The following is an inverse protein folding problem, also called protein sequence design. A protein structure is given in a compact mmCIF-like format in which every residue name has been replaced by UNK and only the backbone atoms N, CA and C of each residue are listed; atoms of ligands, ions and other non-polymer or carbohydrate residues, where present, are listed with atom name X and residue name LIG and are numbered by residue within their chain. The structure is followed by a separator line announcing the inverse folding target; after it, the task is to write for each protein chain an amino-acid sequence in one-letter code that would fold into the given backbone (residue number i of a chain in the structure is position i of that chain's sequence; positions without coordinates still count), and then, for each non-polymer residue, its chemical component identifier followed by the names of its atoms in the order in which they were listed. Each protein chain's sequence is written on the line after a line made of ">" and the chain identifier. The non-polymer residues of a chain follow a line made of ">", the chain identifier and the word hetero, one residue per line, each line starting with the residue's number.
data_IF_848540017870
#
_entry.id   IF_848540017870
#
_cell.length_a   1.000
_cell.length_b   1.000
_cell.length_c   1.000
_cell.angle_alpha   90.00
_cell.angle_beta   90.00
_cell.angle_gamma   90.00
#
_symmetry.space_group_name_H-M   'P 1'
#
loop_
_entity.id
_entity.type
_entity.pdbx_description
1 polymer ?
#
# COMPACT_ATOMS: atom_id res chain seq x y z
N UNK A 1 4.79 39.36 13.54
CA UNK A 1 5.49 37.90 13.01
C UNK A 1 4.90 37.56 11.51
N UNK A 2 6.02 37.41 10.68
CA UNK A 2 4.99 36.57 9.65
C UNK A 2 4.57 34.72 10.03
N UNK A 3 3.71 34.54 10.03
CA UNK A 3 3.39 33.31 10.28
C UNK A 3 3.38 32.76 8.92
N UNK A 4 3.52 31.05 8.63
CA UNK A 4 3.52 30.56 7.67
C UNK A 4 2.75 29.03 7.78
N UNK A 5 2.22 28.93 6.82
CA UNK A 5 1.96 27.67 6.69
C UNK A 5 2.69 26.74 6.09
N UNK A 6 3.39 25.47 6.78
CA UNK A 6 4.22 24.52 6.20
C UNK A 6 4.28 23.08 6.77
N UNK A 7 4.61 21.75 6.25
CA UNK A 7 4.85 21.16 6.20
C UNK A 7 6.12 20.82 7.36
N UNK A 8 5.96 20.16 8.42
CA UNK A 8 6.90 19.37 8.92
C UNK A 8 7.36 17.84 8.85
N UNK A 9 8.02 17.24 8.84
CA UNK A 9 8.31 16.00 8.40
C UNK A 9 8.14 14.93 9.60
N UNK A 10 7.44 13.90 9.12
CA UNK A 10 7.60 13.40 10.57
C UNK A 10 7.69 11.76 10.14
N UNK A 11 7.52 9.98 10.59
CA UNK A 11 7.52 9.45 10.22
C UNK A 11 8.80 8.57 9.97
N UNK A 12 8.64 7.22 9.47
CA UNK A 12 10.28 6.48 9.65
C UNK A 12 11.07 6.91 8.15
N UNK A 13 12.46 6.58 8.36
CA UNK A 13 13.25 6.79 6.95
C UNK A 13 12.39 5.54 5.94
N UNK A 14 12.61 5.59 4.75
CA UNK A 14 11.88 5.31 3.94
C UNK A 14 10.45 5.75 3.78
N UNK A 15 9.53 5.95 4.64
CA UNK A 15 7.93 6.19 5.14
C UNK A 15 8.03 7.64 5.16
N UNK A 16 8.32 8.73 4.49
CA UNK A 16 7.80 10.00 5.55
C UNK A 16 6.35 10.45 5.08
N UNK A 17 6.05 10.95 6.50
CA UNK A 17 4.73 11.25 6.88
C UNK A 17 4.72 12.96 7.79
N UNK A 18 3.84 13.60 6.51
CA UNK A 18 3.83 15.28 7.08
C UNK A 18 2.81 15.60 7.85
N UNK A 19 3.06 16.59 8.48
CA UNK A 19 1.89 17.54 9.51
C UNK A 19 1.97 18.73 8.48
N UNK A 20 0.97 19.39 8.41
CA UNK A 20 0.35 20.81 7.86
C UNK A 20 0.10 21.90 8.82
N UNK A 21 0.98 22.53 9.24
CA UNK A 21 1.28 23.28 10.90
C UNK A 21 1.29 25.03 10.17
N UNK A 22 0.44 25.40 10.87
CA UNK A 22 0.83 27.01 10.89
C UNK A 22 1.77 27.31 11.93
N UNK A 23 2.78 28.07 11.41
CA UNK A 23 3.96 28.08 12.60
C UNK A 23 4.98 29.68 12.21
N UNK A 24 5.70 30.05 13.39
CA UNK A 24 6.14 31.16 13.35
C UNK A 24 7.60 30.84 12.16
N UNK A 25 7.80 32.05 11.27
CA UNK A 25 8.85 31.25 9.92
C UNK A 25 10.15 31.43 10.68
N UNK A 26 10.66 31.77 12.01
CA UNK A 26 11.77 31.89 12.64
C UNK A 26 12.15 30.32 13.39
N UNK A 27 11.18 29.80 13.15
CA UNK A 27 11.13 28.26 14.20
C UNK A 27 11.66 27.47 13.32
N UNK A 28 12.49 26.62 13.53
CA UNK A 28 12.88 24.95 12.99
C UNK A 28 12.03 24.54 12.04
N UNK A 29 12.13 24.07 11.05
CA UNK A 29 11.18 23.13 10.37
C UNK A 29 10.21 22.22 11.37
N UNK A 30 10.29 21.49 12.33
CA UNK A 30 10.04 20.26 12.67
C UNK A 30 9.86 21.02 14.45
N UNK A 31 10.04 22.09 14.51
CA UNK A 31 10.18 22.98 16.24
C UNK A 31 8.85 22.98 16.35
N UNK A 32 8.12 23.89 17.43
CA UNK A 32 7.58 24.07 17.98
C UNK A 32 6.60 25.31 16.41
N UNK A 33 5.24 24.85 16.70
CA UNK A 33 4.14 25.40 15.74
C UNK A 33 3.06 25.55 16.14
N UNK A 34 2.17 26.46 16.29
CA UNK A 34 1.14 27.21 16.47
C UNK A 34 -0.44 25.88 16.78
N UNK A 35 -0.60 25.84 15.38
CA UNK A 35 -1.82 24.94 15.24
C UNK A 35 -1.51 23.96 14.31
N UNK A 36 -1.93 22.84 14.13
CA UNK A 36 -1.99 21.68 13.37
C UNK A 36 -2.92 21.69 12.43
N UNK A 37 -2.85 21.66 11.25
CA UNK A 37 -4.17 21.72 10.58
C UNK A 37 -4.33 20.93 9.67
N UNK A 38 -3.63 19.94 9.66
CA UNK A 38 -4.01 19.04 9.07
C UNK A 38 -2.64 17.81 8.74
N UNK A 39 -3.11 16.91 7.72
CA UNK A 39 -1.90 15.41 7.95
C UNK A 39 -1.78 15.26 6.50
N UNK A 40 -0.74 15.01 5.70
CA UNK A 40 -0.10 14.45 4.67
C UNK A 40 0.78 13.00 3.85
N UNK A 41 0.07 11.79 3.51
CA UNK A 41 0.48 11.04 3.35
C UNK A 41 1.18 10.46 2.01
N UNK A 42 2.25 10.83 1.60
CA UNK A 42 2.01 10.50 -0.16
C UNK A 42 2.65 9.32 -0.02
N UNK A 43 2.67 8.22 0.69
CA UNK A 43 3.16 6.60 0.41
C UNK A 43 1.83 6.05 -0.04
N UNK A 44 1.02 6.67 -0.64
CA UNK A 44 -0.06 5.72 -1.19
C UNK A 44 -0.49 6.53 -2.98
N UNK A 45 -1.14 5.58 -3.26
CA UNK A 45 -1.24 6.36 -4.92
C UNK A 45 -3.26 6.52 -5.04
N UNK A 46 -3.75 7.19 -4.75
CA UNK A 46 -3.71 8.74 -4.43
C UNK A 46 -3.37 9.05 -2.93
N UNK A 47 -2.15 10.35 -2.65
CA UNK A 47 -2.01 10.67 -1.16
C UNK A 47 -2.74 11.19 -0.48
N UNK A 48 -2.96 10.37 0.60
CA UNK A 48 -4.11 10.54 1.68
C UNK A 48 -3.46 12.00 2.28
N UNK A 49 -4.96 13.25 2.48
CA UNK A 49 -4.55 14.54 3.13
C UNK A 49 -6.18 14.56 3.56
N UNK A 50 -5.73 14.63 5.09
CA UNK A 50 -6.23 15.23 5.93
C UNK A 50 -6.17 16.28 6.44
N UNK A 51 -6.98 17.79 6.00
CA UNK A 51 -7.12 19.06 5.89
C UNK A 51 -8.42 19.75 6.75
N UNK A 52 -8.01 20.61 7.54
CA UNK A 52 -8.88 21.47 8.68
C UNK A 52 -8.95 22.45 7.81
N UNK A 53 -10.20 22.33 6.17
CA UNK A 53 -10.55 23.67 5.50
C UNK A 53 -10.87 25.35 6.29
N UNK A 54 -11.41 24.66 7.12
CA UNK A 54 -11.85 26.50 8.02
C UNK A 54 -10.63 26.82 8.79
N UNK A 55 -10.06 25.91 9.50
CA UNK A 55 -8.94 26.40 10.05
C UNK A 55 -7.59 26.64 9.32
N UNK A 56 -7.70 26.33 8.13
CA UNK A 56 -6.56 26.78 7.02
C UNK A 56 -7.44 28.36 6.85
N UNK A 57 -8.30 28.57 6.31
CA UNK A 57 -9.12 29.63 5.96
C UNK A 57 -8.71 30.84 6.70
N UNK A 58 -8.89 30.12 7.95
CA UNK A 58 -9.06 31.52 8.98
C UNK A 58 -7.19 32.02 9.25
N UNK A 59 -6.17 31.15 8.91
CA UNK A 59 -4.87 31.53 8.93
C UNK A 59 -4.49 32.27 8.08
N UNK A 60 -4.90 32.24 6.39
CA UNK A 60 -4.83 32.94 5.45
C UNK A 60 -5.55 34.16 5.61
N UNK A 61 -7.00 33.89 5.87
CA UNK A 61 -7.71 35.50 6.29
C UNK A 61 -6.20 36.03 7.28
N UNK A 62 -5.44 35.70 8.41
CA UNK A 62 -4.90 36.46 9.44
C UNK A 62 -3.51 36.85 8.68
N UNK A 63 -3.29 36.42 7.17
CA UNK A 63 -1.95 36.63 6.67
C UNK A 63 -0.91 35.64 6.36
N UNK A 64 -1.34 34.74 7.41
CA UNK A 64 -0.11 33.49 7.12
C UNK A 64 0.02 32.92 5.71
N UNK A 65 1.54 33.23 5.38
CA UNK A 65 1.79 32.43 4.10
C UNK A 65 1.97 31.43 4.28
N UNK A 66 1.63 30.90 2.86
CA UNK A 66 1.72 28.94 2.58
C UNK A 66 3.01 29.08 1.98
N UNK A 67 3.68 28.33 2.27
CA UNK A 67 4.95 27.77 1.53
C UNK A 67 4.27 27.22 -0.10
N UNK A 68 5.30 26.85 -1.01
CA UNK A 68 4.80 26.61 -2.14
C UNK A 68 4.19 25.04 -1.88
N UNK A 69 4.63 24.22 -1.78
CA UNK A 69 4.26 23.11 -1.68
C UNK A 69 3.17 22.75 -0.62
N UNK A 70 2.72 23.90 0.98
CA UNK A 70 1.83 23.81 1.33
C UNK A 70 0.48 24.38 0.53
N UNK A 71 0.49 25.42 -0.28
CA UNK A 71 0.15 25.83 -1.21
C UNK A 71 -1.17 25.00 -2.23
N UNK A 72 0.27 24.10 -2.86
CA UNK A 72 -0.72 22.88 -3.74
C UNK A 72 -1.38 22.36 -2.69
N UNK A 73 -1.25 22.15 -1.54
CA UNK A 73 -2.05 20.67 -0.88
C UNK A 73 -3.66 21.49 -0.28
N UNK A 74 -3.22 22.84 0.25
CA UNK A 74 -4.47 23.80 0.02
C UNK A 74 -5.27 23.77 -1.19
N UNK A 75 -5.03 23.70 -2.09
CA UNK A 75 -5.65 24.40 -3.40
C UNK A 75 -6.15 23.37 -3.65
N UNK A 76 -5.54 21.49 -3.66
CA UNK A 76 -5.70 20.20 -3.73
C UNK A 76 -6.99 19.96 -3.28
N UNK A 77 -7.65 20.53 -1.51
CA UNK A 77 -8.19 20.16 -1.00
C UNK A 77 -9.33 21.53 -0.99
N UNK A 78 -9.03 22.31 -1.58
CA UNK A 78 -9.99 23.52 -1.42
C UNK A 78 -10.17 25.05 -1.14
N UNK A 79 -9.16 24.83 0.09
CA UNK A 79 -8.99 25.61 1.34
C UNK A 79 -8.62 27.04 0.39
N UNK A 80 -7.55 27.16 -0.49
CA UNK A 80 -7.12 28.27 -1.31
C UNK A 80 -8.94 29.15 -1.83
N UNK A 81 -9.61 28.37 -2.95
CA UNK A 81 -10.53 28.48 -3.65
C UNK A 81 -11.75 29.09 -2.50
N UNK A 82 -11.77 28.35 -1.14
CA UNK A 82 -12.97 28.81 -0.30
C UNK A 82 -12.27 30.24 0.31
N UNK A 83 -11.35 30.57 0.62
CA UNK A 83 -10.32 31.68 0.63
C UNK A 83 -10.51 33.12 -0.03
N UNK A 84 -10.33 32.78 -1.41
CA UNK A 84 -10.97 33.62 -2.64
C UNK A 84 -12.56 33.63 -2.73
N UNK A 85 -13.18 33.27 -2.59
CA UNK A 85 -14.49 33.17 -2.71
C UNK A 85 -14.97 34.11 -1.58
N UNK A 86 -14.69 33.68 -0.41
CA UNK A 86 -14.66 34.58 0.61
C UNK A 86 -14.54 35.91 0.76
N UNK A 87 -13.11 36.25 0.14
CA UNK A 87 -12.38 37.79 -0.17
C UNK A 87 -13.10 38.27 -1.19
N UNK A 88 -14.03 37.18 -2.51
CA UNK A 88 -14.85 38.26 -3.13
C UNK A 88 -16.39 38.96 -2.07
N UNK A 89 -16.59 38.00 -1.41
CA UNK A 89 -17.88 38.23 -0.46
C UNK A 89 -17.51 39.51 0.79
N UNK A 90 -16.44 39.86 0.62
CA UNK A 90 -16.03 40.62 1.51
C UNK A 90 -15.63 42.17 0.64
N UNK A 91 -15.63 41.76 -0.46
CA UNK A 91 -15.78 42.79 -1.43
C UNK A 91 -16.75 43.65 -1.64
N UNK A 92 -17.87 42.08 -1.46
CA UNK A 92 -19.23 42.61 -2.65
C UNK A 92 -19.42 42.26 -3.37
N UNK A 93 -18.77 41.43 -4.27
CA UNK A 93 -18.62 40.79 -5.55
C UNK A 93 -19.62 39.78 -5.68
N UNK A 94 -19.79 38.73 -4.51
CA UNK A 94 -20.43 37.29 -4.30
C UNK A 94 -21.14 37.77 -3.07
N UNK A 95 -22.66 37.00 -3.28
CA UNK A 95 -23.23 37.12 -2.13
C UNK A 95 -22.51 35.58 -1.24
N UNK A 96 -22.91 35.50 -0.02
CA UNK A 96 -22.55 34.23 0.79
C UNK A 96 -22.90 33.09 -0.22
N UNK A 97 -23.75 32.81 -0.28
CA UNK A 97 -24.90 31.46 -1.13
C UNK A 97 -24.16 31.44 -2.00
N UNK A 98 -23.91 31.90 -3.16
CA UNK A 98 -23.11 31.73 -4.36
C UNK A 98 -21.56 31.44 -4.32
N UNK A 99 -20.89 31.74 -3.04
CA UNK A 99 -19.77 31.27 -2.83
C UNK A 99 -19.69 29.80 -2.33
N UNK A 100 -20.42 29.42 -1.59
CA UNK A 100 -20.68 28.37 -1.22
C UNK A 100 -21.46 27.23 -2.11
N UNK A 101 -22.23 27.75 -2.83
CA UNK A 101 -22.78 26.91 -4.23
C UNK A 101 -21.84 26.52 -4.93
N UNK A 102 -20.91 27.62 -4.85
CA UNK A 102 -19.61 26.99 -6.28
C UNK A 102 -18.35 26.62 -5.53
N UNK A 103 -18.07 26.85 -3.97
CA UNK A 103 -17.62 25.59 -3.82
C UNK A 103 -17.58 23.86 -3.47
N UNK A 104 -19.06 23.93 -3.35
CA UNK A 104 -20.00 22.16 -3.29
C UNK A 104 -19.54 21.77 -4.41
N UNK A 105 -19.90 22.54 -5.90
CA UNK A 105 -19.66 22.10 -7.24
C UNK A 105 -18.44 21.52 -8.01
N UNK A 106 -17.55 22.51 -6.89
CA UNK A 106 -15.82 22.11 -7.38
C UNK A 106 -15.30 20.99 -6.59
N UNK A 107 -16.38 21.21 -5.57
CA UNK A 107 -15.59 19.38 -4.23
C UNK A 107 -16.35 18.19 -4.96
N UNK A 108 -17.62 18.08 -5.69
CA UNK A 108 -18.26 17.35 -6.31
C UNK A 108 -17.53 16.69 -7.69
N UNK A 109 -17.17 18.06 -7.76
CA UNK A 109 -16.15 17.51 -9.45
C UNK A 109 -14.79 16.82 -9.06
N UNK A 110 -14.07 17.45 -7.79
CA UNK A 110 -13.03 16.87 -7.54
C UNK A 110 -12.81 15.31 -6.86
N UNK A 111 -14.26 15.15 -5.96
CA UNK A 111 -14.23 13.73 -5.92
C UNK A 111 -14.64 12.86 -6.75
N UNK A 112 -15.25 13.35 -7.86
CA UNK A 112 -15.70 12.13 -9.06
C UNK A 112 -14.29 12.05 -9.92
N UNK A 113 -13.51 13.35 -9.99
CA UNK A 113 -11.83 12.86 -10.60
C UNK A 113 -10.74 12.21 -9.64
N UNK A 114 -11.14 12.08 -8.37
CA UNK A 114 -10.34 10.95 -7.56
C UNK A 114 -11.00 9.74 -7.59
N UNK A 115 -12.02 9.46 -7.51
CA UNK A 115 -12.91 7.99 -7.68
C UNK A 115 -12.54 7.92 -9.38
N UNK A 116 -12.83 8.41 -9.88
CA UNK A 116 -12.16 7.96 -10.76
C UNK A 116 -10.81 7.66 -11.61
N UNK A 117 -9.72 8.08 -10.76
CA UNK A 117 -8.53 7.71 -10.42
C UNK A 117 -7.91 6.28 -9.88
N UNK A 118 -9.00 6.38 -8.80
CA UNK A 118 -9.02 5.22 -7.62
C UNK A 118 -9.46 3.81 -8.52
N UNK A 119 -10.10 4.17 -9.08
CA UNK A 119 -11.40 2.58 -9.94
C UNK A 119 -9.97 2.59 -11.10
N UNK A 120 -9.36 3.35 -11.43
CA UNK A 120 -8.43 3.00 -12.72
C UNK A 120 -7.18 2.21 -12.44
N UNK A 121 -6.87 2.66 -11.13
CA UNK A 121 -5.60 2.60 -10.50
C UNK A 121 -5.96 0.63 -10.06
N UNK A 122 -7.10 0.59 -9.85
CA UNK A 122 -7.13 -0.53 -8.77
C UNK A 122 -7.56 -1.89 -9.79
N UNK A 123 -8.36 -1.04 -11.37
CA UNK A 123 -8.36 -1.91 -13.08
C UNK A 123 -7.08 -2.37 -12.66
N UNK A 124 -6.19 -1.34 -13.08
CA UNK A 124 -4.68 -1.46 -13.41
C UNK A 124 -3.97 -2.50 -12.82
N UNK A 125 -3.76 -2.46 -11.47
CA UNK A 125 -3.75 -3.71 -10.58
C UNK A 125 -4.30 -4.67 -10.84
N UNK A 126 -5.55 -5.00 -11.07
CA UNK A 126 -6.34 -6.23 -11.08
C UNK A 126 -5.79 -7.00 -12.28
N UNK A 127 -5.45 -6.19 -13.53
CA UNK A 127 -5.43 -6.31 -14.55
C UNK A 127 -3.39 -6.87 -14.52
N UNK A 128 -2.92 -6.50 -13.67
CA UNK A 128 -1.52 -6.91 -13.57
C UNK A 128 -1.35 -8.01 -12.72
N UNK A 129 -2.22 -8.31 -11.91
CA UNK A 129 -1.90 -9.61 -10.82
C UNK A 129 -2.55 -10.50 -11.81
N UNK A 130 -3.74 -10.43 -12.65
CA UNK A 130 -4.52 -11.52 -13.82
C UNK A 130 -3.12 -12.07 -13.98
N UNK A 131 -2.47 -10.69 -14.99
CA UNK A 131 -1.70 -11.44 -15.85
C UNK A 131 0.14 -11.97 -15.46
N UNK A 132 0.20 -11.60 -14.19
CA UNK A 132 0.93 -12.38 -13.42
C UNK A 132 0.79 -14.02 -13.17
N UNK A 133 -0.72 -14.22 -12.46
CA UNK A 133 -1.17 -15.27 -12.23
C UNK A 133 -1.05 -16.62 -13.23
N UNK A 134 -1.74 -15.76 -14.53
CA UNK A 134 -1.25 -16.68 -15.92
C UNK A 134 -0.12 -16.88 -16.32
N UNK A 135 0.59 -16.02 -16.18
CA UNK A 135 2.26 -16.21 -16.76
C UNK A 135 2.81 -17.35 -15.37
N UNK A 136 2.51 -17.26 -14.27
CA UNK A 136 2.83 -17.95 -13.39
C UNK A 136 2.01 -19.58 -13.39
N UNK A 137 1.17 -19.30 -13.82
CA UNK A 137 -0.04 -20.74 -14.11
C UNK A 137 0.69 -21.62 -15.60
N UNK A 138 1.53 -20.64 -16.26
CA UNK A 138 2.07 -21.08 -17.58
C UNK A 138 3.55 -21.98 -17.41
N UNK A 139 4.29 -21.22 -16.47
CA UNK A 139 5.41 -21.21 -15.94
C UNK A 139 4.95 -23.22 -14.97
N UNK A 140 3.92 -23.15 -14.24
CA UNK A 140 3.84 -23.88 -13.10
C UNK A 140 3.62 -25.25 -14.14
N UNK A 141 2.46 -25.27 -15.23
CA UNK A 141 2.12 -26.52 -16.12
C UNK A 141 3.26 -26.73 -16.92
N UNK A 142 4.13 -25.91 -17.53
CA UNK A 142 5.25 -26.31 -18.02
C UNK A 142 6.38 -27.00 -17.14
N UNK A 143 6.40 -26.72 -16.17
CA UNK A 143 7.27 -27.32 -15.26
C UNK A 143 6.90 -28.64 -14.43
N UNK A 144 5.43 -28.76 -14.39
CA UNK A 144 4.82 -30.26 -14.42
C UNK A 144 4.30 -30.99 -15.18
N UNK A 145 4.32 -30.54 -16.66
CA UNK A 145 4.61 -31.38 -18.03
C UNK A 145 6.15 -31.72 -17.90
N UNK A 146 7.70 -31.30 -17.70
CA UNK A 146 8.67 -31.14 -17.85
C UNK A 146 9.26 -32.48 -16.56
N UNK A 147 8.24 -32.38 -15.27
CA UNK A 147 8.30 -33.32 -14.33
C UNK A 147 7.56 -34.63 -15.09
N UNK A 148 6.39 -34.65 -15.01
CA UNK A 148 6.09 -35.75 -15.43
C UNK A 148 7.01 -36.77 -16.57
N UNK A 149 7.27 -36.06 -18.20
CA UNK A 149 8.02 -36.36 -18.75
C UNK A 149 9.33 -36.83 -18.25
N UNK A 150 10.24 -36.54 -17.26
CA UNK A 150 11.54 -37.04 -17.05
C UNK A 150 10.98 -38.03 -15.98
N UNK A 151 9.46 -38.12 -15.19
CA UNK A 151 9.05 -39.43 -14.54
C UNK A 151 8.85 -40.41 -15.43
N UNK A 152 8.36 -40.20 -17.15
CA UNK A 152 8.16 -41.10 -18.61
C UNK A 152 9.52 -41.67 -18.67
N UNK A 153 10.17 -40.89 -18.29
CA UNK A 153 12.16 -41.16 -19.10
C UNK A 153 12.61 -42.10 -17.85
N UNK A 154 12.40 -41.96 -16.82
CA UNK A 154 13.03 -42.61 -15.65
C UNK A 154 12.27 -44.28 -15.54
N UNK A 155 11.11 -44.00 -15.69
CA UNK A 155 10.03 -45.34 -15.70
C UNK A 155 10.37 -46.32 -16.84
N UNK A 156 11.03 -45.51 -18.05
CA UNK A 156 11.35 -46.51 -18.99
C UNK A 156 12.66 -46.82 -19.27
N UNK A 157 13.46 -45.80 -18.77
CA UNK A 157 14.69 -46.56 -18.07
C UNK A 157 14.68 -47.93 -17.50
N UNK A 158 13.81 -47.26 -15.91
CA UNK A 158 14.03 -48.70 -14.88
C UNK A 158 13.52 -50.16 -15.84
N UNK A 159 12.27 -49.93 -16.93
CA UNK A 159 12.02 -50.89 -17.41
C UNK A 159 13.28 -51.31 -18.02
N UNK A 160 13.93 -50.81 -19.26
CA UNK A 160 14.55 -51.49 -19.91
C UNK A 160 16.07 -51.83 -19.24
N UNK A 161 16.26 -51.84 -18.00
CA UNK A 161 17.48 -52.15 -16.75
C UNK A 161 16.77 -53.81 -16.23
N UNK A 162 15.21 -54.13 -16.48
CA UNK A 162 15.00 -55.20 -15.93
C UNK A 162 14.47 -56.18 -17.11
N UNK A 163 15.11 -56.10 -18.53
CA UNK A 163 14.64 -56.75 -19.06
C UNK A 163 15.90 -57.29 -19.75
N UNK A 164 17.25 -57.95 -19.16
CA UNK A 164 18.85 -58.33 -19.54
C UNK A 164 19.58 -59.21 -18.33
N UNK A 165 19.86 -60.12 -17.88
CA UNK A 165 19.26 -61.54 -18.36
C UNK A 165 19.54 -62.23 -17.48
N UNK A 166 18.22 -63.13 -16.88
CA UNK A 166 18.34 -64.62 -16.33
C UNK A 166 19.14 -65.20 -16.66
N UNK A 167 20.58 -65.65 -16.89
CA UNK A 167 21.04 -66.57 -16.77
C UNK A 167 22.38 -66.71 -15.72
N UNK A 168 22.17 -68.04 -14.69
CA UNK A 168 23.13 -69.32 -13.69
C UNK A 168 23.85 -68.41 -12.56
N UNK A 169 23.82 -69.00 -11.55
CA UNK A 169 23.23 -70.17 -11.10
C UNK A 169 23.51 -69.88 -9.11
N UNK A 170 22.45 -70.95 -8.83
CA UNK A 170 22.44 -71.75 -8.13
C UNK A 170 23.66 -71.73 -6.89
N UNK A 171 23.26 -71.91 -5.46
CA UNK A 171 23.34 -72.64 -4.37
C UNK A 171 23.76 -71.58 -3.47
N UNK A 172 23.76 -70.78 -2.06
CA UNK A 172 23.81 -71.93 -1.24
C UNK A 172 23.11 -71.10 0.38
N UNK A 173 21.92 -71.66 0.74
CA UNK A 173 22.18 -71.25 2.38
C UNK A 173 21.44 -70.38 3.00
N UNK A 174 20.51 -70.25 3.61
CA UNK A 174 20.10 -69.58 4.31
C UNK A 174 20.71 -70.28 6.15
N UNK A 175 20.52 -69.34 7.18
CA UNK A 175 19.47 -69.68 7.88
C UNK A 175 19.31 -68.00 8.99
N UNK A 176 18.08 -66.78 8.95
CA UNK A 176 17.98 -66.58 10.16
C UNK A 176 18.54 -65.63 11.16
N UNK A 177 17.84 -64.48 11.62
CA UNK A 177 17.27 -64.31 12.70
C UNK A 177 17.08 -63.14 13.05
N UNK A 178 16.29 -62.81 13.65
CA UNK A 178 15.79 -61.58 14.51
C UNK A 178 15.30 -60.39 14.51
N UNK A 179 14.41 -59.72 14.05
CA UNK A 179 13.88 -58.33 14.84
C UNK A 179 13.62 -58.70 16.24
N UNK A 180 14.24 -57.03 16.88
CA UNK A 180 12.58 -56.64 17.21
C UNK A 180 12.43 -54.84 16.54
N UNK A 181 11.03 -54.90 17.15
CA UNK A 181 10.69 -53.07 16.81
C UNK A 181 10.77 -52.91 18.34
N UNK A 182 10.16 -51.51 17.89
CA UNK A 182 10.04 -50.73 19.40
C UNK A 182 10.64 -49.45 19.15
N UNK A 183 9.83 -48.19 19.39
CA UNK A 183 8.63 -47.29 19.66
C UNK A 183 8.52 -46.18 19.61
N UNK A 184 7.36 -45.54 19.49
CA UNK A 184 6.86 -43.97 19.39
C UNK A 184 7.20 -43.81 20.45
N UNK A 185 7.52 -42.56 21.40
CA UNK A 185 6.03 -41.66 21.51
C UNK A 185 6.30 -40.58 20.96
N UNK A 186 4.73 -40.36 21.29
CA UNK A 186 4.07 -38.75 20.64
C UNK A 186 4.07 -38.08 22.76
N UNK A 187 4.08 -36.82 22.41
CA UNK A 187 3.36 -36.08 23.55
C UNK A 187 4.25 -34.48 23.28
N UNK A 188 3.83 -33.70 23.54
CA UNK A 188 2.88 -32.93 24.16
C UNK A 188 2.74 -31.31 24.16
N UNK A 189 1.52 -30.64 23.57
CA UNK A 189 1.95 -29.29 23.65
C UNK A 189 1.11 -28.79 25.32
N UNK A 190 1.58 -27.78 26.17
CA UNK A 190 0.41 -26.92 26.28
C UNK A 190 0.43 -25.13 26.20
N UNK A 191 -1.04 -25.14 25.80
CA UNK A 191 -1.20 -23.87 26.19
C UNK A 191 -1.06 -23.10 27.74
N UNK A 192 -0.93 -22.17 28.25
CA UNK A 192 -1.50 -21.40 29.10
C UNK A 192 -0.77 -19.94 29.25
N UNK A 193 -1.39 -18.67 29.17
CA UNK A 193 -2.71 -18.34 30.06
C UNK A 193 -1.97 -16.69 30.25
N UNK A 194 -2.78 -16.02 29.98
CA UNK A 194 -2.42 -13.87 30.49
C UNK A 194 -2.12 -14.05 32.12
N UNK A 195 -1.70 -13.01 32.79
CA UNK A 195 -2.04 -11.76 32.72
C UNK A 195 -1.90 -10.50 32.23
#
# INVERSE_FOLDING_TARGET
>A
MPVKIRLQRHGKKGKPYYWIVAADSRSKRDGKYLEKLGSYNPNVNPPIIELDVDGSVKWLQNGAQPTHTARNILSYKGAMLKHHLLGGVAKGALTLEEAETKLAAWLEEKTSKIDSKISSLEKEEANKKAKELEAEKLVNKARVEAQVAAAEEATAEEAVAEEAPAEEAVAEEAPAEEAPAEEAPAEEAPAEEAP
#
